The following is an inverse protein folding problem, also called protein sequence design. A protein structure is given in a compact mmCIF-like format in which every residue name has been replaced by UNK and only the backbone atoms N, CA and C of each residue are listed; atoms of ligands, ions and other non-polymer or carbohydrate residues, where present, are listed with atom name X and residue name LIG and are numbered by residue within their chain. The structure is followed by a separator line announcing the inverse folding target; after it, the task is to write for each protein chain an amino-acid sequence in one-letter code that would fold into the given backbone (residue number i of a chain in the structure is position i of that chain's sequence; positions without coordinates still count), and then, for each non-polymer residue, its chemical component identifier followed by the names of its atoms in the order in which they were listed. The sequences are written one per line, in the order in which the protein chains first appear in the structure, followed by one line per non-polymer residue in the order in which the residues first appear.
data_IF_664272941199
#
_entry.id   IF_664272941199
#
_cell.length_a   1.000
_cell.length_b   1.000
_cell.length_c   1.000
_cell.angle_alpha   90.00
_cell.angle_beta   90.00
_cell.angle_gamma   90.00
#
_symmetry.space_group_name_H-M   'P 1'
#
loop_
_entity.id
_entity.type
_entity.pdbx_description
1 polymer ?
#
# COMPACT_ATOMS: atom_id res chain seq x y z
N UNK A 1 -17.50 35.43 -51.14
CA UNK A 1 -17.20 36.94 -51.93
C UNK A 1 -17.96 37.35 -50.79
N UNK A 2 -17.95 38.73 -50.20
CA UNK A 2 -16.36 39.38 -49.98
C UNK A 2 -16.71 40.34 -48.69
N UNK A 3 -16.25 40.39 -47.55
CA UNK A 3 -16.21 41.61 -46.66
C UNK A 3 -15.18 42.04 -46.12
N UNK A 4 -15.04 43.20 -46.47
CA UNK A 4 -13.64 44.35 -45.87
C UNK A 4 -13.25 44.00 -45.12
N UNK A 5 -11.88 44.17 -44.88
CA UNK A 5 -11.19 44.70 -43.42
C UNK A 5 -11.53 46.09 -43.30
N UNK A 6 -11.35 47.22 -42.62
CA UNK A 6 -10.66 47.85 -42.25
C UNK A 6 -10.78 48.53 -40.92
N UNK A 7 -9.67 49.34 -40.10
CA UNK A 7 -9.27 49.99 -39.10
C UNK A 7 -9.45 49.37 -37.75
N UNK A 8 -8.48 49.48 -36.43
CA UNK A 8 -7.25 50.53 -36.68
C UNK A 8 -6.67 50.24 -35.19
N UNK A 9 -5.15 50.12 -35.60
CA UNK A 9 -4.29 50.39 -34.18
C UNK A 9 -4.24 51.92 -33.90
N UNK A 10 -4.15 51.68 -32.33
CA UNK A 10 -3.08 53.13 -31.77
C UNK A 10 -2.36 52.95 -31.41
N UNK A 11 -1.11 53.05 -32.10
CA UNK A 11 0.93 53.27 -31.40
C UNK A 11 0.36 54.57 -30.68
N UNK A 12 1.00 54.61 -29.73
CA UNK A 12 1.78 55.45 -28.90
C UNK A 12 3.34 55.45 -28.35
N UNK A 13 4.31 55.82 -29.02
CA UNK A 13 5.09 56.23 -28.43
C UNK A 13 4.92 57.48 -27.40
N UNK A 14 6.11 57.54 -26.74
CA UNK A 14 7.52 57.84 -26.23
C UNK A 14 7.61 58.87 -25.13
N UNK A 15 8.94 58.65 -24.63
CA UNK A 15 9.70 59.85 -23.08
C UNK A 15 9.41 59.46 -21.97
N UNK A 16 10.62 58.78 -21.12
CA UNK A 16 11.74 59.19 -21.03
C UNK A 16 11.71 60.31 -19.71
N UNK A 17 12.35 59.96 -18.37
CA UNK A 17 12.85 60.51 -17.67
C UNK A 17 13.37 59.80 -15.84
N UNK A 18 14.59 59.59 -16.45
CA UNK A 18 15.75 59.23 -15.53
C UNK A 18 15.47 60.21 -14.28
N UNK A 19 14.87 59.27 -12.71
CA UNK A 19 15.49 60.00 -11.29
C UNK A 19 16.18 59.13 -10.83
N UNK A 20 17.75 59.20 -10.58
CA UNK A 20 18.18 58.44 -9.25
C UNK A 20 17.81 58.57 -7.81
N UNK A 21 17.77 57.48 -7.10
CA UNK A 21 17.33 57.86 -5.78
C UNK A 21 18.35 56.47 -4.57
N UNK A 22 19.64 56.75 -3.90
CA UNK A 22 20.04 55.88 -3.50
C UNK A 22 19.52 55.53 -2.33
N UNK A 23 18.95 54.64 -1.80
CA UNK A 23 18.95 54.76 0.01
C UNK A 23 18.96 53.31 0.17
N UNK A 24 20.11 53.23 0.83
CA UNK A 24 20.87 51.97 2.05
C UNK A 24 20.16 51.95 3.23
N UNK A 25 20.19 51.15 4.05
CA UNK A 25 18.97 50.78 5.10
C UNK A 25 19.23 51.38 6.21
N UNK A 26 18.54 51.02 7.39
CA UNK A 26 18.75 51.08 8.67
C UNK A 26 18.35 49.47 9.61
N UNK A 27 19.82 49.22 10.30
CA UNK A 27 20.28 48.48 10.71
C UNK A 27 19.18 47.73 11.87
N UNK A 28 19.56 46.81 13.01
CA UNK A 28 19.17 46.25 14.49
C UNK A 28 17.45 46.33 14.79
N UNK A 29 17.39 45.09 15.23
CA UNK A 29 17.16 44.45 16.48
C UNK A 29 17.81 43.08 16.49
N UNK A 30 18.01 42.14 17.49
CA UNK A 30 17.98 40.92 17.55
C UNK A 30 18.16 41.35 18.94
N UNK A 31 17.72 40.33 19.89
CA UNK A 31 18.06 39.98 21.42
C UNK A 31 18.13 38.73 21.57
N UNK A 32 19.27 38.41 21.31
CA UNK A 32 19.73 36.93 22.36
C UNK A 32 19.72 37.37 23.47
N UNK A 33 19.20 36.18 24.69
CA UNK A 33 19.26 36.25 25.62
C UNK A 33 19.13 34.54 26.01
N UNK A 34 20.65 34.13 26.34
CA UNK A 34 20.63 32.94 27.35
C UNK A 34 19.95 33.24 28.49
N UNK A 35 19.22 32.07 29.08
CA UNK A 35 19.76 32.09 30.66
C UNK A 35 19.76 30.55 31.06
N UNK A 36 20.98 30.15 30.96
CA UNK A 36 20.79 29.07 31.38
C UNK A 36 20.80 28.42 33.06
N UNK A 37 19.76 27.29 33.53
CA UNK A 37 19.71 27.23 35.24
C UNK A 37 19.70 25.58 34.70
N UNK A 38 20.50 25.15 35.36
CA UNK A 38 20.53 23.61 35.69
C UNK A 38 19.09 23.56 37.44
N UNK A 39 18.35 21.72 36.81
CA UNK A 39 18.30 21.05 38.09
C UNK A 39 18.12 19.74 37.44
N UNK A 40 18.53 18.96 37.94
CA UNK A 40 18.11 17.22 37.95
C UNK A 40 17.16 16.80 38.98
N UNK A 41 16.28 15.63 38.44
CA UNK A 41 16.45 14.59 39.11
C UNK A 41 16.05 13.51 38.42
N UNK A 42 17.70 12.72 38.27
CA UNK A 42 16.92 11.07 38.31
C UNK A 42 15.73 10.41 38.55
N UNK A 43 15.41 9.94 37.52
CA UNK A 43 14.58 9.07 37.62
C UNK A 43 14.61 7.86 36.16
N UNK A 44 15.22 6.49 36.90
CA UNK A 44 15.33 5.32 36.22
C UNK A 44 13.42 4.90 35.77
N UNK A 45 13.73 4.51 34.56
CA UNK A 45 12.34 3.32 34.27
C UNK A 45 12.66 2.89 33.02
N UNK A 46 12.53 1.87 33.09
CA UNK A 46 12.38 0.73 32.43
C UNK A 46 11.93 0.62 30.82
N UNK A 47 12.31 0.90 29.68
CA UNK A 47 12.36 0.76 28.42
C UNK A 47 12.03 -0.81 27.80
N UNK A 48 10.55 -1.40 27.99
CA UNK A 48 10.09 -2.50 27.64
C UNK A 48 10.40 -1.84 25.85
N UNK A 49 10.47 -3.57 25.35
CA UNK A 49 10.61 -2.76 23.60
C UNK A 49 9.61 -2.58 22.91
N UNK A 50 8.86 -1.44 22.84
CA UNK A 50 7.86 -1.26 21.96
C UNK A 50 7.89 -1.19 20.01
N UNK A 51 7.38 -3.15 19.72
CA UNK A 51 7.24 -3.41 18.64
C UNK A 51 6.53 -2.45 17.48
N UNK A 52 6.99 -1.19 17.10
CA UNK A 52 6.53 -0.26 16.01
C UNK A 52 6.47 -1.49 14.81
N UNK A 53 5.16 -1.60 13.81
CA UNK A 53 5.11 -1.77 12.79
C UNK A 53 5.49 -0.47 11.87
N UNK A 54 6.97 -0.96 10.91
CA UNK A 54 7.07 -0.03 10.32
C UNK A 54 6.39 0.06 9.06
N UNK A 55 6.34 1.35 8.30
CA UNK A 55 5.61 1.29 6.86
C UNK A 55 6.39 1.26 5.65
N UNK A 56 7.16 0.14 6.07
CA UNK A 56 8.69 -0.45 4.82
C UNK A 56 7.13 -1.63 4.42
N UNK A 57 7.33 -1.98 3.26
CA UNK A 57 6.65 -3.26 2.36
C UNK A 57 7.24 -3.97 3.46
N UNK A 58 6.79 -4.75 4.39
CA UNK A 58 6.39 -5.69 5.12
C UNK A 58 5.36 -6.95 4.86
N UNK A 59 4.92 -7.30 3.65
CA UNK A 59 4.22 -8.45 3.57
C UNK A 59 4.88 -9.59 4.61
N UNK A 60 3.70 -9.85 5.53
CA UNK A 60 3.83 -10.80 6.51
C UNK A 60 4.65 -11.89 5.72
N UNK A 61 5.82 -12.57 6.39
CA UNK A 61 6.07 -13.45 5.95
C UNK A 61 5.10 -15.09 6.58
N UNK A 62 4.66 -15.58 5.65
CA UNK A 62 3.51 -16.60 6.03
C UNK A 62 3.94 -17.44 6.83
N UNK A 63 3.74 -18.35 8.02
CA UNK A 63 3.32 -19.49 8.43
C UNK A 63 4.62 -20.82 7.94
N UNK A 64 5.48 -20.44 8.97
CA UNK A 64 6.21 -21.80 8.86
C UNK A 64 5.55 -23.27 9.36
N UNK A 65 5.12 -23.77 8.06
CA UNK A 65 4.55 -25.44 8.21
C UNK A 65 5.50 -26.50 9.29
N UNK A 66 4.86 -27.21 9.67
CA UNK A 66 5.50 -28.29 10.74
C UNK A 66 6.19 -29.64 9.57
N UNK A 67 6.93 -29.45 9.56
CA UNK A 67 7.92 -30.83 9.05
C UNK A 67 7.80 -32.04 9.87
N UNK A 68 7.21 -32.64 9.52
CA UNK A 68 7.10 -34.10 10.46
C UNK A 68 8.68 -34.43 10.32
N UNK A 69 9.26 -35.44 11.27
CA UNK A 69 10.84 -35.64 10.97
C UNK A 69 10.23 -37.25 10.46
N UNK A 70 11.22 -37.88 10.31
CA UNK A 70 11.84 -39.39 9.41
C UNK A 70 13.24 -39.29 9.37
N UNK A 71 14.25 -39.51 10.17
CA UNK A 71 15.76 -40.11 10.18
C UNK A 71 15.57 -41.98 9.87
N UNK A 72 15.87 -41.88 8.67
CA UNK A 72 16.65 -43.30 9.11
C UNK A 72 17.41 -43.74 7.64
N UNK A 73 18.55 -43.26 7.33
CA UNK A 73 19.37 -43.83 6.02
C UNK A 73 19.61 -45.29 6.52
N UNK A 74 20.40 -46.28 6.01
CA UNK A 74 21.95 -46.08 5.21
C UNK A 74 21.90 -46.71 3.22
N UNK A 75 23.25 -45.79 2.66
CA UNK A 75 24.06 -46.56 2.35
C UNK A 75 23.71 -46.96 0.92
N UNK A 76 24.74 -46.32 0.08
CA UNK A 76 25.15 -46.44 -1.44
C UNK A 76 25.55 -47.39 -1.85
N UNK A 77 26.21 -47.91 -3.03
CA UNK A 77 26.25 -47.10 -4.75
C UNK A 77 25.85 -47.58 -6.06
N UNK A 78 25.78 -46.81 -6.94
CA UNK A 78 26.28 -46.72 -8.49
C UNK A 78 25.96 -47.69 -9.18
N UNK A 79 25.35 -47.61 -10.59
CA UNK A 79 25.93 -47.31 -11.79
C UNK A 79 25.06 -47.19 -12.83
N UNK A 80 25.46 -46.76 -14.18
CA UNK A 80 24.87 -46.49 -15.34
C UNK A 80 24.52 -47.17 -16.15
N UNK A 81 23.85 -46.98 -17.35
CA UNK A 81 23.86 -47.32 -18.16
C UNK A 81 22.35 -48.16 -18.80
N UNK A 82 21.64 -47.44 -19.93
CA UNK A 82 21.46 -48.32 -21.46
C UNK A 82 19.56 -48.31 -21.15
N UNK A 83 19.41 -47.77 -21.72
CA UNK A 83 18.85 -48.60 -23.39
C UNK A 83 17.59 -49.49 -23.92
N UNK A 84 16.02 -48.89 -23.51
CA UNK A 84 15.80 -50.01 -24.96
C UNK A 84 14.48 -49.02 -25.75
N UNK A 85 14.82 -48.58 -26.93
CA UNK A 85 13.61 -48.17 -27.59
C UNK A 85 12.49 -49.40 -28.18
N UNK A 86 11.46 -49.42 -28.24
CA UNK A 86 10.53 -50.20 -28.93
C UNK A 86 8.91 -49.53 -29.39
N UNK A 87 8.99 -48.51 -30.54
CA UNK A 87 8.81 -48.99 -31.71
C UNK A 87 7.19 -49.52 -32.01
N UNK A 88 6.08 -49.68 -32.46
CA UNK A 88 4.86 -50.07 -32.99
C UNK A 88 3.70 -49.18 -32.83
N UNK A 89 3.54 -47.91 -33.27
CA UNK A 89 3.18 -47.88 -34.95
C UNK A 89 1.83 -48.32 -35.43
N UNK A 90 0.62 -48.02 -35.44
CA UNK A 90 -0.20 -47.95 -36.62
C UNK A 90 -1.98 -47.75 -36.25
N UNK A 91 -2.32 -46.79 -36.01
CA UNK A 91 -3.77 -46.60 -37.04
C UNK A 91 -4.75 -47.01 -37.28
N UNK A 92 -5.81 -46.28 -36.61
CA UNK A 92 -6.73 -45.64 -37.72
C UNK A 92 -7.89 -46.83 -38.05
N UNK A 93 -9.49 -46.22 -37.94
CA UNK A 93 -10.00 -46.28 -38.76
C UNK A 93 -11.55 -45.77 -38.10
N UNK A 94 -11.90 -44.70 -38.51
CA UNK A 94 -12.96 -43.95 -39.03
C UNK A 94 -14.01 -45.08 -39.57
N UNK A 95 -15.10 -45.16 -39.43
CA UNK A 95 -16.46 -44.89 -40.54
C UNK A 95 -17.63 -44.75 -39.53
N UNK A 96 -18.48 -44.27 -39.55
CA UNK A 96 -19.55 -43.62 -38.83
C UNK A 96 -20.86 -44.40 -39.42
N UNK A 97 -22.30 -43.83 -39.26
CA UNK A 97 -23.37 -44.38 -38.20
C UNK A 97 -24.49 -44.95 -38.93
N UNK A 98 -25.79 -45.76 -38.29
CA UNK A 98 -26.55 -45.54 -38.67
C UNK A 98 -27.78 -46.73 -37.68
N UNK A 99 -29.01 -46.23 -37.55
CA UNK A 99 -29.48 -47.57 -36.11
C UNK A 99 -31.12 -46.43 -35.33
N UNK A 100 -32.16 -46.61 -36.09
CA UNK A 100 -33.60 -45.77 -35.75
C UNK A 100 -34.03 -46.85 -34.80
N UNK A 101 -35.15 -46.51 -33.58
CA UNK A 101 -35.41 -47.35 -32.69
C UNK A 101 -36.37 -46.84 -31.67
N UNK A 102 -37.71 -46.68 -32.26
CA UNK A 102 -39.11 -46.13 -31.38
C UNK A 102 -39.16 -46.94 -30.34
N UNK A 103 -39.98 -46.73 -29.58
CA UNK A 103 -40.99 -47.74 -28.41
C UNK A 103 -41.18 -47.37 -26.95
N UNK A 104 -42.13 -47.27 -27.15
CA UNK A 104 -43.33 -47.29 -26.26
C UNK A 104 -42.82 -47.77 -24.16
N UNK A 105 -43.25 -47.17 -23.45
CA UNK A 105 -44.21 -46.35 -22.58
C UNK A 105 -44.66 -46.82 -21.11
N UNK A 106 -44.14 -46.30 -20.44
CA UNK A 106 -45.43 -46.17 -19.00
C UNK A 106 -45.01 -47.01 -18.04
N UNK A 107 -45.79 -46.84 -16.65
CA UNK A 107 -45.75 -45.52 -16.11
C UNK A 107 -45.13 -45.84 -14.71
N UNK A 108 -45.54 -44.16 -13.60
CA UNK A 108 -44.75 -44.27 -12.41
C UNK A 108 -45.35 -45.10 -11.37
N UNK A 109 -44.94 -45.55 -10.16
CA UNK A 109 -46.03 -45.21 -8.80
C UNK A 109 -45.58 -44.62 -8.47
N UNK A 110 -46.21 -43.77 -7.34
CA UNK A 110 -46.22 -42.96 -6.48
C UNK A 110 -45.53 -43.52 -4.85
N UNK A 111 -45.25 -42.97 -3.66
CA UNK A 111 -44.95 -42.48 -2.95
C UNK A 111 -44.74 -43.51 -1.37
N UNK A 112 -43.90 -43.28 -0.89
CA UNK A 112 -43.69 -43.65 0.48
C UNK A 112 -43.17 -42.62 1.32
N UNK A 113 -44.46 -42.03 1.93
CA UNK A 113 -43.91 -41.19 3.02
C UNK A 113 -42.74 -41.86 4.38
N UNK A 114 -41.71 -41.37 4.18
CA UNK A 114 -40.98 -41.57 5.56
C UNK A 114 -40.48 -40.39 6.46
N UNK A 115 -41.08 -40.99 7.26
CA UNK A 115 -41.28 -39.62 8.43
C UNK A 115 -39.70 -40.31 9.03
N UNK A 116 -39.17 -39.71 9.32
CA UNK A 116 -37.46 -39.73 9.82
C UNK A 116 -37.59 -38.67 11.37
N UNK A 117 -37.82 -39.43 12.82
CA UNK A 117 -37.74 -38.28 13.88
C UNK A 117 -35.86 -38.62 13.89
N UNK A 118 -35.11 -37.54 13.40
CA UNK A 118 -33.98 -36.98 13.92
C UNK A 118 -33.95 -35.66 14.74
N UNK A 119 -34.20 -35.67 15.70
CA UNK A 119 -33.61 -34.34 17.20
C UNK A 119 -32.40 -34.47 17.27
N UNK A 120 -31.82 -33.72 15.86
CA UNK A 120 -30.21 -33.28 16.19
C UNK A 120 -31.00 -32.22 16.82
N UNK A 121 -30.64 -31.82 18.22
CA UNK A 121 -30.44 -31.01 19.02
C UNK A 121 -29.11 -30.08 18.45
N UNK A 122 -29.14 -29.26 17.51
CA UNK A 122 -27.92 -28.16 17.14
C UNK A 122 -27.93 -27.45 18.48
N UNK A 123 -26.90 -27.94 19.60
CA UNK A 123 -26.49 -26.86 20.28
C UNK A 123 -26.31 -25.86 19.72
N UNK A 124 -26.83 -24.44 19.08
CA UNK A 124 -26.54 -23.41 18.76
C UNK A 124 -25.43 -23.04 20.31
N UNK A 125 -24.18 -23.02 19.80
CA UNK A 125 -22.78 -22.85 20.28
C UNK A 125 -23.46 -20.72 19.96
N UNK A 126 -23.53 -20.63 21.10
CA UNK A 126 -24.30 -19.59 21.23
C UNK A 126 -22.93 -18.77 21.18
N UNK A 127 -21.94 -18.11 19.88
CA UNK A 127 -21.04 -17.32 19.52
C UNK A 127 -21.20 -16.36 20.79
N UNK A 128 -19.78 -16.26 21.77
CA UNK A 128 -19.66 -14.76 22.15
C UNK A 128 -20.22 -13.43 21.35
N UNK A 129 -20.76 -12.60 22.48
CA UNK A 129 -21.10 -11.31 21.59
C UNK A 129 -19.87 -10.97 21.47
N UNK A 130 -20.11 -10.61 19.90
CA UNK A 130 -18.61 -9.76 18.91
C UNK A 130 -18.48 -8.37 20.08
N UNK A 131 -17.39 -8.55 20.90
CA UNK A 131 -17.20 -7.06 21.37
C UNK A 131 -16.97 -5.97 20.34
N UNK A 132 -18.50 -5.48 20.40
CA UNK A 132 -18.62 -4.15 19.48
C UNK A 132 -17.37 -3.17 19.93
N UNK A 133 -16.48 -2.97 19.12
CA UNK A 133 -15.15 -2.15 18.99
C UNK A 133 -16.38 -0.97 18.91
N UNK A 134 -16.00 -0.13 19.49
CA UNK A 134 -16.46 1.60 19.17
C UNK A 134 -15.66 2.55 18.50
N UNK A 135 -16.33 3.19 17.36
CA UNK A 135 -15.46 3.65 16.67
C UNK A 135 -14.08 4.53 17.14
N UNK A 136 -15.12 5.74 17.69
CA UNK A 136 -14.44 6.29 18.46
C UNK A 136 -13.05 5.41 18.98
N UNK A 137 -12.93 4.56 19.83
CA UNK A 137 -11.97 3.97 20.04
C UNK A 137 -10.83 3.73 19.14
N UNK A 138 -11.19 3.30 17.76
CA UNK A 138 -10.01 3.16 16.95
C UNK A 138 -9.57 3.98 16.69
N UNK A 139 -10.70 5.27 16.62
CA UNK A 139 -9.88 6.71 16.13
C UNK A 139 -8.94 7.16 17.06
N UNK A 140 -9.14 6.76 18.34
CA UNK A 140 -8.01 7.54 19.55
C UNK A 140 -6.83 6.85 19.15
N UNK A 141 -6.79 5.53 18.78
CA UNK A 141 -5.54 4.88 18.75
C UNK A 141 -5.21 5.15 17.54
N UNK A 142 -5.71 5.36 16.80
CA UNK A 142 -4.91 5.77 15.54
C UNK A 142 -4.44 7.41 15.64
N UNK A 143 -4.96 7.61 16.04
CA UNK A 143 -4.47 9.29 16.36
C UNK A 143 -3.49 9.33 17.57
N UNK A 144 -3.19 9.00 18.43
CA UNK A 144 -1.33 8.45 19.09
C UNK A 144 -0.95 7.85 18.15
N UNK A 145 -0.45 7.55 16.99
CA UNK A 145 0.42 6.98 16.00
C UNK A 145 0.69 8.74 15.89
N UNK A 146 2.06 8.36 15.04
CA UNK A 146 2.34 9.67 14.87
C UNK A 146 2.16 9.42 13.06
N UNK A 147 2.22 8.64 12.40
CA UNK A 147 1.32 7.87 11.25
C UNK A 147 -0.24 8.06 11.18
N UNK A 148 -0.98 7.53 12.12
CA UNK A 148 -2.13 8.07 11.69
C UNK A 148 -2.83 9.47 11.96
N UNK A 149 -2.16 10.09 12.61
CA UNK A 149 -2.39 11.62 12.53
C UNK A 149 -1.59 12.07 10.71
N UNK A 150 -1.10 11.66 10.31
CA UNK A 150 -0.06 12.18 9.25
C UNK A 150 -1.65 11.60 7.91
N UNK A 151 -2.20 10.50 8.00
CA UNK A 151 -3.43 9.83 7.20
C UNK A 151 -4.87 10.60 7.75
N UNK A 152 -4.98 10.95 8.96
CA UNK A 152 -5.92 12.08 8.82
C UNK A 152 -5.86 13.42 8.52
N UNK A 153 -4.67 14.08 8.89
CA UNK A 153 -4.41 15.46 8.44
C UNK A 153 -4.45 14.92 6.77
N UNK A 154 -3.64 14.29 6.09
CA UNK A 154 -4.02 13.34 4.47
C UNK A 154 -5.62 13.51 4.50
N UNK A 155 -6.65 13.37 4.84
CA UNK A 155 -7.78 13.34 4.58
C UNK A 155 -9.06 14.27 4.51
N UNK A 156 -8.02 15.36 5.90
CA UNK A 156 -8.83 16.56 5.89
C UNK A 156 -8.46 17.66 4.95
N UNK A 157 -6.71 17.54 4.57
CA UNK A 157 -6.29 18.34 3.52
C UNK A 157 -7.52 18.03 2.10
N UNK A 158 -7.50 16.58 1.93
CA UNK A 158 -8.04 16.14 0.52
C UNK A 158 -9.41 16.43 0.12
N UNK A 159 -10.45 16.54 1.72
CA UNK A 159 -11.97 16.86 1.94
C UNK A 159 -11.46 18.81 1.17
N UNK A 160 -10.64 19.05 2.30
CA UNK A 160 -10.80 20.34 1.69
C UNK A 160 -10.68 20.83 -0.13
N UNK A 161 -9.39 20.02 -0.43
CA UNK A 161 -9.50 20.18 -2.01
C UNK A 161 -11.03 20.09 -2.53
N UNK A 162 -11.69 18.93 -2.00
CA UNK A 162 -12.70 18.58 -3.05
C UNK A 162 -13.83 19.83 -2.74
N UNK A 163 -13.99 19.98 -1.76
CA UNK A 163 -14.52 21.61 -1.11
C UNK A 163 -14.06 22.80 -2.20
N UNK A 164 -12.76 22.98 -2.19
CA UNK A 164 -12.49 24.07 -3.39
C UNK A 164 -12.92 23.71 -4.58
N UNK A 165 -12.74 22.48 -5.19
CA UNK A 165 -12.66 21.98 -6.37
C UNK A 165 -14.42 21.86 -6.95
N UNK A 166 -15.23 22.21 -6.00
CA UNK A 166 -16.77 22.10 -5.90
C UNK A 166 -17.01 22.95 -5.70
N UNK A 167 -16.59 23.93 -5.37
CA UNK A 167 -17.23 25.71 -5.29
C UNK A 167 -16.44 26.12 -6.36
N UNK A 168 -15.64 25.75 -7.03
CA UNK A 168 -15.01 26.61 -8.40
C UNK A 168 -15.71 26.04 -9.31
N UNK A 169 -16.24 24.80 -9.78
CA UNK A 169 -17.25 24.53 -9.93
C UNK A 169 -18.44 24.66 -10.43
N UNK A 170 -18.92 24.89 -9.62
CA UNK A 170 -20.29 25.21 -9.21
C UNK A 170 -20.61 26.71 -8.33
N UNK A 171 -20.36 27.40 -8.61
CA UNK A 171 -20.24 28.70 -8.10
C UNK A 171 -21.91 29.27 -7.54
N UNK A 172 -23.08 28.50 -8.28
CA UNK A 172 -24.44 28.77 -8.13
C UNK A 172 -24.56 27.83 -6.88
N UNK A 173 -24.33 26.93 -6.60
CA UNK A 173 -24.81 26.19 -5.39
C UNK A 173 -24.26 26.87 -3.82
N UNK A 174 -23.03 27.50 -4.25
CA UNK A 174 -22.41 27.85 -2.71
C UNK A 174 -22.74 29.39 -3.11
N UNK A 175 -23.64 30.14 -2.78
CA UNK A 175 -23.68 32.12 -2.81
C UNK A 175 -23.35 32.45 -1.98
N UNK A 176 -21.93 32.24 -0.89
CA UNK A 176 -21.31 32.54 0.07
C UNK A 176 -21.19 33.94 -0.68
N UNK A 177 -21.07 35.37 0.58
CA UNK A 177 -21.03 36.43 -0.26
C UNK A 177 -19.54 36.69 -0.17
N UNK A 178 -18.42 36.26 0.77
CA UNK A 178 -17.41 36.08 0.84
C UNK A 178 -16.37 34.79 0.34
N UNK A 179 -17.15 33.85 -0.83
CA UNK A 179 -16.40 32.79 -1.30
C UNK A 179 -15.00 33.00 -1.80
N UNK A 180 -14.85 34.15 -2.30
CA UNK A 180 -13.25 34.23 -3.16
C UNK A 180 -12.49 34.06 -1.81
N UNK A 181 -12.50 34.82 -0.47
CA UNK A 181 -11.80 34.99 0.69
C UNK A 181 -11.72 33.67 1.75
N UNK A 182 -12.70 33.05 1.45
CA UNK A 182 -12.86 31.51 2.20
C UNK A 182 -11.84 30.57 1.08
N UNK A 183 -12.06 30.79 -0.21
CA UNK A 183 -11.41 29.64 -1.29
C UNK A 183 -9.59 30.27 -1.19
N UNK A 184 -9.10 31.44 -0.86
CA UNK A 184 -7.91 31.61 -0.64
C UNK A 184 -7.36 31.14 0.81
N UNK A 185 -8.29 31.27 2.48
CA UNK A 185 -8.02 30.83 3.03
C UNK A 185 -7.75 29.27 3.54
N UNK A 186 -8.58 28.57 2.41
CA UNK A 186 -8.87 27.21 2.57
C UNK A 186 -7.33 26.73 1.81
N UNK A 187 -6.97 27.39 0.47
CA UNK A 187 -5.67 27.05 -0.04
C UNK A 187 -4.18 27.20 0.89
N UNK A 188 -4.57 28.03 1.22
CA UNK A 188 -3.51 28.39 2.46
C UNK A 188 -3.43 27.18 3.75
N UNK A 189 -4.56 27.27 4.30
CA UNK A 189 -4.75 26.15 5.01
C UNK A 189 -4.20 24.91 4.91
N UNK A 190 -4.45 24.23 3.28
CA UNK A 190 -4.10 22.81 2.59
C UNK A 190 -2.91 22.75 2.88
N UNK A 191 -1.86 24.44 2.31
CA UNK A 191 -0.52 24.61 2.35
C UNK A 191 -0.24 24.09 3.72
N UNK A 192 -0.25 24.54 4.63
CA UNK A 192 0.15 24.53 6.27
C UNK A 192 -0.06 23.36 6.58
N UNK A 193 -1.50 22.61 6.10
CA UNK A 193 -1.07 21.18 6.61
C UNK A 193 -0.19 20.56 5.59
N UNK A 194 -0.37 20.79 4.38
CA UNK A 194 0.74 19.78 4.04
C UNK A 194 2.02 19.90 4.37
N UNK A 195 2.89 20.97 5.12
CA UNK A 195 3.55 21.20 5.55
C UNK A 195 3.73 20.45 6.90
N UNK A 196 2.75 20.74 8.00
CA UNK A 196 2.58 19.80 9.31
C UNK A 196 2.64 18.49 9.39
N UNK A 197 1.77 17.72 7.71
CA UNK A 197 1.90 16.16 7.68
C UNK A 197 3.17 16.26 6.85
N UNK A 198 4.09 16.70 6.48
CA UNK A 198 5.72 16.43 6.32
C UNK A 198 6.70 16.54 7.32
N UNK A 199 6.27 17.74 8.10
CA UNK A 199 7.41 17.62 9.27
C UNK A 199 7.08 16.65 10.09
N UNK A 200 5.63 16.08 10.49
CA UNK A 200 5.74 14.60 11.19
C UNK A 200 6.35 13.27 10.50
N UNK A 201 6.54 13.44 9.67
CA UNK A 201 7.08 11.88 9.36
C UNK A 201 8.74 12.70 8.87
N UNK A 202 9.85 13.59 8.80
CA UNK A 202 10.63 13.84 9.08
C UNK A 202 11.36 12.79 9.63
N UNK A 203 12.65 12.20 8.81
CA UNK A 203 13.35 11.44 9.49
C UNK A 203 13.20 10.23 9.58
N UNK A 204 11.93 10.10 8.45
CA UNK A 204 11.77 8.40 8.11
C UNK A 204 13.04 7.83 7.42
N UNK A 205 14.01 8.39 7.04
CA UNK A 205 15.10 7.73 6.33
C UNK A 205 15.73 6.76 7.73
N UNK A 206 15.95 6.89 8.77
CA UNK A 206 16.52 6.58 9.72
C UNK A 206 15.81 4.88 10.03
N UNK A 207 14.57 4.51 9.76
CA UNK A 207 13.88 3.24 9.63
C UNK A 207 14.61 2.35 8.64
N UNK A 208 14.82 2.88 7.09
CA UNK A 208 15.55 2.10 6.35
C UNK A 208 17.40 1.95 6.12
N UNK A 209 17.61 2.53 6.95
CA UNK A 209 19.21 3.20 7.53
C UNK A 209 19.37 1.63 9.01
N UNK A 210 18.33 1.73 9.60
CA UNK A 210 18.74 1.09 11.00
C UNK A 210 18.47 -0.41 10.11
N UNK A 211 17.73 -0.87 9.44
CA UNK A 211 17.45 -2.46 8.29
C UNK A 211 18.30 -2.33 8.00
N UNK A 212 19.57 -1.66 6.91
CA UNK A 212 20.27 -1.75 6.87
C UNK A 212 22.19 -1.91 7.47
N UNK A 213 22.22 -1.29 8.59
CA UNK A 213 22.82 -1.11 9.45
C UNK A 213 22.54 -2.37 10.09
N UNK A 214 21.96 -2.87 10.30
CA UNK A 214 21.42 -4.09 11.50
C UNK A 214 20.36 -5.19 10.62
N UNK A 215 21.30 -5.60 9.61
CA UNK A 215 20.31 -6.92 8.93
C UNK A 215 20.33 -7.87 9.92
N UNK A 216 18.81 -7.66 10.61
CA UNK A 216 18.23 -8.60 11.55
C UNK A 216 18.72 -10.22 10.92
N UNK A 217 19.31 -11.14 11.67
CA UNK A 217 19.86 -12.45 10.79
C UNK A 217 18.96 -13.16 10.24
N UNK A 218 17.53 -12.87 10.07
CA UNK A 218 16.76 -13.17 9.31
C UNK A 218 16.38 -13.80 7.68
N UNK A 219 17.50 -13.77 7.14
CA UNK A 219 16.95 -13.57 5.55
C UNK A 219 18.28 -14.59 4.73
N UNK A 220 19.34 -15.17 5.31
CA UNK A 220 20.33 -16.23 4.51
C UNK A 220 20.87 -17.56 5.39
N UNK A 221 19.78 -18.32 5.79
CA UNK A 221 20.34 -19.70 6.04
C UNK A 221 21.44 -20.54 5.80
N UNK A 222 22.18 -19.99 4.91
CA UNK A 222 23.27 -20.66 4.03
C UNK A 222 24.52 -20.21 4.17
N UNK A 223 24.75 -19.24 5.06
CA UNK A 223 25.91 -18.88 5.14
C UNK A 223 26.65 -19.52 6.26
N UNK A 224 26.53 -20.88 6.48
CA UNK A 224 27.16 -22.17 7.36
C UNK A 224 28.37 -21.82 6.98
N UNK A 225 29.62 -21.63 7.39
CA UNK A 225 30.98 -21.82 7.58
C UNK A 225 32.12 -20.77 6.81
N UNK A 226 32.56 -20.68 7.82
CA UNK A 226 34.39 -19.64 7.48
C UNK A 226 33.86 -18.74 6.50
N UNK A 227 33.91 -17.45 7.87
CA UNK A 227 35.22 -16.72 7.29
C UNK A 227 34.96 -15.58 8.85
N UNK A 228 36.22 -15.94 9.70
CA UNK A 228 36.36 -14.98 10.96
C UNK A 228 36.78 -13.43 10.28
N UNK A 229 36.70 -12.38 11.13
CA UNK A 229 37.54 -11.39 11.33
C UNK A 229 37.65 -10.19 10.49
N UNK A 230 36.25 -9.77 9.80
CA UNK A 230 36.00 -7.99 9.31
C UNK A 230 34.84 -7.76 8.99
N UNK A 231 34.27 -6.77 10.22
CA UNK A 231 33.08 -6.48 10.10
C UNK A 231 33.42 -5.98 8.80
N UNK A 232 31.89 -6.42 7.93
CA UNK A 232 31.50 -5.70 6.61
C UNK A 232 31.62 -4.15 6.78
N UNK A 233 32.18 -3.76 5.89
CA UNK A 233 32.15 -2.09 5.51
C UNK A 233 30.72 -1.69 5.62
N UNK A 234 30.31 -0.57 5.95
CA UNK A 234 29.06 -0.12 5.71
C UNK A 234 28.67 0.13 3.71
N UNK A 235 29.36 0.40 3.10
CA UNK A 235 29.79 0.22 1.74
C UNK A 235 29.20 -1.35 1.04
N UNK A 236 30.00 -2.32 1.88
CA UNK A 236 28.99 -3.72 1.61
C UNK A 236 28.47 -3.91 2.21
N UNK A 237 27.58 -3.39 3.01
CA UNK A 237 25.87 -3.52 3.34
C UNK A 237 25.33 -2.99 2.47
N UNK A 238 25.62 -1.80 2.03
CA UNK A 238 24.70 -0.64 1.09
C UNK A 238 25.00 -1.40 -0.26
N UNK A 239 25.76 -1.96 -0.42
CA UNK A 239 25.72 -2.44 -2.03
C UNK A 239 25.45 -3.82 -2.27
N UNK A 240 24.91 -4.35 -0.83
CA UNK A 240 24.21 -5.67 -0.90
C UNK A 240 22.62 -5.64 -0.33
N UNK A 241 22.21 -4.44 -0.06
CA UNK A 241 21.03 -4.30 0.53
C UNK A 241 20.13 -4.56 -0.89
N UNK A 242 18.51 -4.59 -0.44
CA UNK A 242 17.66 -5.05 -1.51
C UNK A 242 17.69 -3.60 -2.40
N UNK A 243 17.44 -3.37 -3.55
CA UNK A 243 17.15 -2.31 -4.19
C UNK A 243 15.99 -1.57 -3.79
N UNK A 244 14.36 -2.30 -3.68
CA UNK A 244 13.62 -1.09 -2.90
C UNK A 244 14.41 -0.65 -1.74
N UNK A 245 14.69 -1.10 -0.10
CA UNK A 245 15.27 -0.22 0.68
C UNK A 245 15.97 0.52 0.37
N UNK A 246 17.22 0.49 -0.59
CA UNK A 246 18.03 1.75 -1.42
C UNK A 246 17.32 3.13 -1.68
N UNK A 247 16.25 2.51 -2.24
CA UNK A 247 15.19 3.12 -3.00
C UNK A 247 14.38 4.38 -2.18
N UNK A 248 13.62 3.62 -1.01
CA UNK A 248 12.64 4.28 0.13
C UNK A 248 13.90 4.75 1.04
N UNK A 249 15.47 4.92 1.12
CA UNK A 249 16.07 5.52 1.98
C UNK A 249 16.55 6.91 1.07
N UNK A 250 17.02 6.37 -0.36
CA UNK A 250 16.99 8.04 -1.41
C UNK A 250 15.70 8.71 -1.01
N UNK A 251 14.30 8.34 -1.35
CA UNK A 251 13.24 8.97 -1.48
C UNK A 251 13.34 9.73 0.05
N UNK A 252 13.05 8.93 1.30
CA UNK A 252 13.05 9.32 2.56
C UNK A 252 13.92 10.38 2.89
N UNK A 253 15.55 10.63 2.23
CA UNK A 253 16.39 11.49 2.44
C UNK A 253 16.42 12.89 1.82
N UNK A 254 15.87 12.89 0.31
CA UNK A 254 15.33 13.68 -0.75
C UNK A 254 13.91 14.16 -0.12
N UNK A 255 13.29 13.65 0.26
CA UNK A 255 11.85 14.49 0.68
C UNK A 255 12.13 15.31 2.11
N UNK A 256 12.56 14.67 3.08
CA UNK A 256 13.95 15.69 3.97
C UNK A 256 14.39 16.65 3.65
N UNK A 257 15.25 16.80 2.40
CA UNK A 257 15.93 17.89 1.95
C UNK A 257 14.89 19.03 1.19
N UNK A 258 13.88 17.81 0.22
CA UNK A 258 12.75 19.07 -0.11
C UNK A 258 12.04 19.72 0.99
N UNK A 259 11.79 19.19 2.10
CA UNK A 259 10.94 19.65 3.55
C UNK A 259 11.83 20.72 3.81
N UNK A 260 12.81 20.40 4.42
CA UNK A 260 14.22 21.68 4.69
C UNK A 260 14.05 22.61 4.13
N UNK A 261 14.37 22.98 2.57
CA UNK A 261 13.96 23.81 1.92
C UNK A 261 12.85 24.39 1.85
N UNK A 262 11.62 23.91 1.99
CA UNK A 262 10.10 24.66 2.07
C UNK A 262 10.03 25.59 3.27
N UNK A 263 11.35 24.82 4.15
CA UNK A 263 11.01 25.55 5.33
C UNK A 263 11.94 27.12 5.39
N UNK A 264 12.69 27.13 4.39
CA UNK A 264 13.87 28.36 3.84
C UNK A 264 14.88 27.61 5.05
N UNK A 265 15.52 26.81 5.15
CA UNK A 265 16.60 26.28 5.53
C UNK A 265 17.82 25.88 4.55
N UNK A 266 17.53 25.56 3.47
CA UNK A 266 18.42 25.19 2.27
C UNK A 266 17.97 26.45 1.24
N UNK A 267 19.49 26.25 0.69
CA UNK A 267 18.64 27.31 -0.74
C UNK A 267 18.41 26.83 -1.80
N UNK A 268 17.92 27.44 -2.25
CA UNK A 268 16.77 26.91 -3.53
C UNK A 268 17.03 26.53 -4.66
N UNK A 269 18.52 26.41 -4.97
CA UNK A 269 19.28 25.31 -6.23
C UNK A 269 19.11 24.14 -5.49
N UNK A 270 19.68 23.58 -4.18
CA UNK A 270 19.37 22.41 -4.01
C UNK A 270 18.52 22.13 -3.51
N UNK A 271 17.41 22.71 -3.43
CA UNK A 271 15.95 22.68 -2.51
C UNK A 271 14.82 21.79 -4.10
N UNK A 272 15.44 22.90 -4.86
CA UNK A 272 14.35 22.52 -6.03
C UNK A 272 15.04 21.73 -7.17
N UNK A 273 16.01 20.95 -6.83
CA UNK A 273 16.54 19.54 -7.18
C UNK A 273 16.30 18.54 -6.58
N UNK A 274 16.08 18.71 -5.46
CA UNK A 274 15.86 17.36 -3.80
C UNK A 274 14.27 17.48 -4.43
N UNK A 275 13.78 18.57 -4.62
CA UNK A 275 11.89 18.31 -4.49
C UNK A 275 11.82 17.39 -6.30
N UNK A 276 13.00 17.42 -7.38
CA UNK A 276 12.63 16.79 -8.39
C UNK A 276 12.70 15.49 -8.47
N UNK A 277 13.88 15.27 -7.50
CA UNK A 277 14.74 13.79 -7.17
C UNK A 277 13.80 12.73 -6.28
N UNK A 278 13.16 13.23 -5.13
CA UNK A 278 11.95 12.94 -4.59
C UNK A 278 10.91 12.59 -5.39
N UNK A 279 9.85 13.56 -6.14
CA UNK A 279 9.15 13.26 -7.14
C UNK A 279 9.75 11.91 -8.06
N UNK A 280 10.67 12.01 -8.56
CA UNK A 280 11.38 10.69 -9.25
C UNK A 280 11.49 9.23 -8.51
N UNK A 281 11.52 9.23 -7.12
CA UNK A 281 12.28 8.40 -6.07
C UNK A 281 10.76 7.62 -5.82
N UNK A 282 9.79 8.81 -5.39
CA UNK A 282 8.45 8.19 -5.16
C UNK A 282 7.66 7.59 -6.58
N UNK A 283 7.84 8.03 -7.27
CA UNK A 283 7.47 7.39 -8.63
C UNK A 283 8.13 5.95 -8.48
N UNK A 284 9.26 6.00 -8.88
CA UNK A 284 10.12 4.87 -9.13
C UNK A 284 10.04 3.54 -7.54
N UNK A 285 9.61 4.16 -6.27
CA UNK A 285 9.05 3.17 -5.64
C UNK A 285 7.50 3.00 -5.95
N UNK A 286 6.60 3.83 -6.02
CA UNK A 286 5.08 3.14 -6.67
C UNK A 286 5.28 2.54 -7.81
N UNK A 287 6.01 2.32 -8.46
CA UNK A 287 6.10 1.45 -9.61
C UNK A 287 6.82 0.12 -8.92
N UNK A 288 7.70 0.00 -8.25
CA UNK A 288 8.31 -0.84 -7.91
C UNK A 288 7.12 -1.91 -7.07
N UNK A 289 6.63 -1.20 -5.89
CA UNK A 289 5.34 -1.85 -5.12
C UNK A 289 4.22 -2.79 -6.01
N UNK A 290 4.14 -1.73 -7.04
CA UNK A 290 3.17 -1.88 -8.22
C UNK A 290 3.37 -3.39 -8.60
N UNK A 291 4.62 -3.42 -8.87
CA UNK A 291 5.08 -5.21 -9.52
C UNK A 291 5.51 -5.66 -8.51
N UNK A 292 5.66 -5.38 -7.43
CA UNK A 292 5.66 -6.36 -6.28
C UNK A 292 4.03 -7.14 -5.64
N UNK A 293 3.23 -6.19 -5.29
CA UNK A 293 2.11 -6.54 -5.26
C UNK A 293 1.20 -6.92 -6.57
N UNK A 294 1.70 -6.86 -7.71
CA UNK A 294 1.43 -7.86 -8.90
C UNK A 294 1.57 -9.29 -8.73
N UNK A 295 3.26 -9.79 -8.10
CA UNK A 295 3.17 -10.80 -8.45
C UNK A 295 2.92 -11.77 -7.27
N UNK A 296 2.64 -10.87 -5.98
CA UNK A 296 1.68 -11.72 -4.43
C UNK A 296 0.53 -12.14 -5.34
N UNK A 297 -0.09 -11.03 -6.05
CA UNK A 297 -1.53 -11.67 -6.48
C UNK A 297 -1.55 -12.46 -7.67
N UNK A 298 -0.21 -12.75 -8.22
CA UNK A 298 -0.49 -13.68 -9.67
C UNK A 298 -0.20 -15.23 -8.48
N UNK A 299 0.99 -15.27 -7.32
CA UNK A 299 0.65 -16.49 -6.74
C UNK A 299 0.07 -16.51 -5.85
N UNK A 300 -1.34 -15.82 -5.07
CA UNK A 300 -2.01 -16.48 -4.37
C UNK A 300 -3.30 -16.65 -5.45
N UNK A 301 -3.30 -16.01 -6.72
CA UNK A 301 -4.41 -16.69 -7.42
C UNK A 301 -4.01 -17.84 -7.95
N UNK A 302 -3.25 -18.35 -8.08
CA UNK A 302 -2.01 -19.55 -8.50
C UNK A 302 -2.86 -20.67 -6.86
N UNK A 303 -2.37 -20.42 -6.15
CA UNK A 303 -2.83 -21.01 -5.03
C UNK A 303 -4.08 -21.19 -4.77
N UNK A 304 -5.17 -20.15 -4.60
CA UNK A 304 -6.30 -20.33 -4.61
C UNK A 304 -7.14 -21.00 -5.91
N UNK A 305 -6.68 -21.07 -6.91
CA UNK A 305 -6.88 -22.29 -8.06
C UNK A 305 -6.54 -23.49 -7.69
N UNK A 306 -5.48 -23.88 -6.79
CA UNK A 306 -5.24 -25.14 -6.65
C UNK A 306 -5.88 -25.76 -5.66
N UNK A 307 -6.18 -24.87 -4.25
CA UNK A 307 -6.97 -25.05 -3.26
C UNK A 307 -8.62 -25.36 -3.86
N UNK A 308 -9.02 -24.56 -4.68
CA UNK A 308 -10.28 -24.88 -5.52
C UNK A 308 -10.54 -25.85 -6.33
N UNK A 309 -9.45 -26.65 -7.01
CA UNK A 309 -9.02 -28.03 -7.56
C UNK A 309 -9.11 -29.09 -6.58
N UNK A 310 -8.73 -28.99 -5.38
CA UNK A 310 -8.47 -30.10 -4.58
C UNK A 310 -9.70 -30.52 -3.81
N UNK A 311 -10.58 -29.05 -3.21
CA UNK A 311 -11.72 -29.18 -2.75
C UNK A 311 -12.84 -29.77 -3.92
N UNK A 312 -12.61 -29.51 -5.37
CA UNK A 312 -13.52 -30.01 -5.94
C UNK A 312 -13.45 -31.67 -5.98
N UNK A 313 -12.39 -31.88 -6.33
CA UNK A 313 -11.46 -33.70 -6.09
C UNK A 313 -12.13 -33.93 -4.79
N UNK A 314 -11.86 -33.29 -3.88
CA UNK A 314 -12.49 -34.08 -2.47
C UNK A 314 -13.78 -33.94 -1.97
N UNK A 315 -14.61 -33.24 -2.56
CA UNK A 315 -16.12 -33.35 -2.57
C UNK A 315 -16.11 -34.42 -4.24
N UNK A 316 -16.08 -34.61 -4.90
CA UNK A 316 -16.52 -35.60 -5.91
C UNK A 316 -15.75 -37.34 -4.75
N UNK A 317 -14.84 -37.23 -4.25
CA UNK A 317 -14.86 -38.59 -3.66
C UNK A 317 -14.82 -38.44 -2.26
N UNK A 318 -16.34 -39.30 -2.51
CA UNK A 318 -17.55 -39.20 -1.17
C UNK A 318 -16.91 -40.03 0.15
N UNK A 319 -15.69 -39.97 0.12
CA UNK A 319 -15.16 -41.01 0.94
C UNK A 319 -14.36 -40.23 1.81
N UNK A 320 -14.41 -38.73 1.64
CA UNK A 320 -13.16 -38.00 2.40
C UNK A 320 -13.61 -37.41 3.44
N UNK A 321 -12.59 -37.33 4.68
CA UNK A 321 -12.96 -37.08 5.86
C UNK A 321 -13.41 -35.31 5.92
N UNK A 322 -14.41 -35.03 6.53
CA UNK A 322 -14.90 -34.09 6.23
C UNK A 322 -14.75 -32.51 7.21
N UNK A 323 -13.70 -33.37 7.86
CA UNK A 323 -12.70 -32.22 8.86
C UNK A 323 -11.53 -31.73 8.08
N UNK A 324 -11.41 -32.24 7.29
CA UNK A 324 -10.32 -31.71 5.78
C UNK A 324 -10.69 -30.99 4.87
N UNK A 325 -12.09 -31.11 4.70
CA UNK A 325 -12.95 -30.33 3.95
C UNK A 325 -12.83 -29.17 4.50
N UNK A 326 -13.30 -29.05 5.74
CA UNK A 326 -13.64 -27.93 6.88
C UNK A 326 -11.85 -27.11 6.81
N UNK A 327 -11.36 -27.58 7.03
CA UNK A 327 -10.16 -26.94 7.30
C UNK A 327 -9.57 -26.29 5.87
N UNK A 328 -9.72 -26.91 4.57
CA UNK A 328 -9.65 -26.08 3.36
C UNK A 328 -10.34 -25.26 3.00
N UNK A 329 -11.65 -25.29 3.69
CA UNK A 329 -12.29 -24.10 3.45
C UNK A 329 -12.35 -23.04 4.33
N UNK A 330 -11.63 -23.02 5.19
CA UNK A 330 -11.09 -22.20 6.34
C UNK A 330 -9.96 -21.43 5.86
N UNK A 331 -8.95 -22.25 4.56
CA UNK A 331 -7.74 -21.62 4.21
C UNK A 331 -8.57 -21.18 2.61
N UNK A 332 -9.65 -21.67 2.16
CA UNK A 332 -10.07 -20.58 0.88
C UNK A 332 -10.13 -19.18 1.05
N UNK A 333 -11.22 -19.52 2.40
CA UNK A 333 -11.51 -18.11 2.48
C UNK A 333 -10.66 -16.85 3.70
N UNK A 334 -9.42 -17.49 3.95
CA UNK A 334 -8.11 -16.61 4.03
C UNK A 334 -7.71 -16.10 2.93
N UNK A 335 -6.80 -17.19 2.26
CA UNK A 335 -6.81 -16.36 0.81
C UNK A 335 -7.74 -15.58 -0.11
N UNK A 336 -9.02 -16.09 0.33
CA UNK A 336 -10.05 -14.93 -0.46
C UNK A 336 -9.87 -13.32 0.30
N UNK A 337 -9.67 -13.64 0.92
CA UNK A 337 -9.40 -12.20 2.02
C UNK A 337 -8.45 -11.61 1.77
N UNK A 338 -7.31 -12.50 1.58
CA UNK A 338 -5.75 -11.82 0.94
C UNK A 338 -6.07 -11.51 -0.36
N UNK A 339 -6.40 -12.25 -1.42
CA UNK A 339 -6.87 -11.57 -2.63
C UNK A 339 -7.34 -10.21 -2.72
N UNK A 340 -8.55 -9.94 -1.94
CA UNK A 340 -9.38 -9.25 -1.57
C UNK A 340 -8.40 -7.78 -0.83
N UNK A 341 -7.62 -7.84 -0.02
CA UNK A 341 -6.53 -7.19 0.26
C UNK A 341 -5.39 -6.57 -1.00
N UNK A 342 -4.86 -7.49 -1.28
CA UNK A 342 -3.94 -7.33 -2.70
C UNK A 342 -4.51 -6.51 -3.25
N UNK A 343 -6.20 -6.46 -3.77
CA UNK A 343 -6.70 -5.81 -4.87
C UNK A 343 -6.82 -4.32 -4.70
N UNK A 344 -6.89 -4.26 -2.94
CA UNK A 344 -7.11 -2.77 -2.52
C UNK A 344 -6.30 -2.48 -2.50
N UNK A 345 -4.61 -2.85 -2.49
CA UNK A 345 -3.73 -2.10 -2.21
C UNK A 345 -2.99 -1.76 -3.66
N UNK A 346 -3.55 -2.77 -4.66
CA UNK A 346 -3.18 -2.25 -5.64
C UNK A 346 -3.92 -1.30 -6.40
N UNK A 347 -5.33 -1.19 -6.39
CA UNK A 347 -6.08 -0.05 -6.68
C UNK A 347 -5.27 1.15 -5.69
N UNK A 348 -4.72 0.97 -4.81
CA UNK A 348 -4.69 2.34 -4.13
C UNK A 348 -2.85 2.70 -4.51
N UNK A 349 -2.22 1.74 -5.40
CA UNK A 349 -0.90 2.25 -6.05
C UNK A 349 -1.05 2.49 -7.18
N UNK A 350 -2.40 2.31 -8.18
CA UNK A 350 -2.59 3.00 -9.55
C UNK A 350 -2.96 4.78 -8.79
N UNK A 351 -3.70 4.65 -7.66
CA UNK A 351 -4.64 5.86 -7.63
C UNK A 351 -3.37 6.76 -7.12
N UNK A 352 -1.90 6.79 -6.36
CA UNK A 352 -0.78 6.79 -6.13
C UNK A 352 -0.54 7.21 -7.25
N UNK A 353 -0.04 6.18 -8.65
CA UNK A 353 0.45 6.53 -10.04
C UNK A 353 -0.01 7.57 -10.58
N UNK A 354 -1.46 7.27 -10.80
CA UNK A 354 -2.25 8.45 -11.24
C UNK A 354 -1.77 9.96 -11.06
N UNK A 355 -1.89 10.12 -9.86
CA UNK A 355 -1.67 11.60 -9.25
C UNK A 355 -0.25 11.47 -9.33
N UNK A 356 0.72 10.41 -9.61
CA UNK A 356 2.17 11.35 -10.19
C UNK A 356 2.81 11.27 -11.60
N UNK A 357 1.38 10.68 -12.02
CA UNK A 357 1.79 10.67 -13.84
C UNK A 357 0.76 11.91 -14.03
N UNK A 358 -0.23 12.15 -13.38
CA UNK A 358 -0.69 13.64 -13.32
C UNK A 358 0.03 14.81 -13.26
N UNK A 359 0.94 14.77 -11.78
CA UNK A 359 1.25 15.64 -11.24
C UNK A 359 2.89 16.64 -12.35
N UNK A 360 3.96 15.68 -12.74
CA UNK A 360 4.76 15.96 -13.47
C UNK A 360 5.18 14.98 -14.78
N UNK A 361 4.59 13.71 -15.18
CA UNK A 361 5.03 13.39 -16.08
C UNK A 361 3.98 13.93 -17.78
N UNK A 362 2.83 13.55 -17.37
CA UNK A 362 1.85 14.24 -19.13
C UNK A 362 2.17 15.38 -18.78
N UNK A 363 1.70 16.32 -17.70
CA UNK A 363 1.13 17.89 -17.94
C UNK A 363 -0.06 17.91 -18.59
N UNK A 364 -0.66 17.34 -18.03
CA UNK A 364 -2.14 17.51 -18.37
C UNK A 364 -2.83 18.57 -17.82
N UNK A 365 -3.08 19.69 -18.46
CA UNK A 365 -3.47 20.79 -17.89
C UNK A 365 -4.63 21.19 -17.90
N UNK A 366 -5.67 20.01 -18.42
CA UNK A 366 -7.18 20.42 -18.39
C UNK A 366 -7.60 19.44 -16.98
N UNK A 367 -7.37 18.38 -16.76
CA UNK A 367 -7.64 17.23 -15.65
C UNK A 367 -6.95 17.40 -14.68
N UNK A 368 -5.98 17.98 -14.67
CA UNK A 368 -4.76 17.90 -13.41
C UNK A 368 -5.48 18.10 -12.01
N UNK A 369 -6.28 19.24 -11.15
CA UNK A 369 -7.02 19.41 -10.44
C UNK A 369 -7.98 18.27 -9.80
N UNK A 370 -9.21 17.76 -10.25
CA UNK A 370 -9.95 16.84 -10.23
C UNK A 370 -9.11 15.80 -10.29
N UNK A 371 -8.80 15.13 -11.12
CA UNK A 371 -8.15 13.89 -10.84
C UNK A 371 -7.54 13.65 -9.68
N UNK A 372 -6.52 15.01 -9.71
CA UNK A 372 -5.36 14.85 -8.73
C UNK A 372 -6.10 14.96 -7.09
N UNK A 373 -7.34 15.22 -7.05
CA UNK A 373 -7.92 15.58 -5.68
C UNK A 373 -8.84 14.63 -5.41
N UNK A 374 -9.43 13.71 -6.60
CA UNK A 374 -10.34 12.25 -6.23
C UNK A 374 -9.24 11.23 -6.54
N UNK A 375 -8.38 11.31 -6.79
CA UNK A 375 -7.64 9.79 -7.03
C UNK A 375 -6.60 10.49 -5.36
N UNK A 376 -6.28 11.53 -4.62
CA UNK A 376 -5.71 11.63 -3.76
C UNK A 376 -6.50 11.69 -2.67
N UNK A 377 -7.94 11.90 -2.87
CA UNK A 377 -8.15 10.99 -1.42
C UNK A 377 -9.28 9.56 -1.24
N UNK A 378 -9.12 9.14 -2.52
CA UNK A 378 -9.54 7.60 -2.57
C UNK A 378 -8.18 7.25 -2.02
N UNK A 379 -6.79 7.31 -1.98
CA UNK A 379 -5.55 6.75 -1.73
C UNK A 379 -5.35 7.03 -0.11
N UNK A 380 -6.57 7.94 0.38
CA UNK A 380 -6.07 8.48 1.79
C UNK A 380 -7.89 7.49 2.16
N UNK A 381 -8.42 7.78 1.66
CA UNK A 381 -9.20 6.75 2.34
C UNK A 381 -9.62 5.00 2.55
N UNK A 382 -8.50 4.90 1.46
CA UNK A 382 -8.57 3.45 1.31
C UNK A 382 -7.05 3.28 2.29
N UNK A 383 -6.00 4.00 2.37
CA UNK A 383 -5.04 3.73 3.29
C UNK A 383 -5.63 3.89 4.96
N UNK A 384 -6.24 4.54 5.30
CA UNK A 384 -7.15 4.83 6.70
C UNK A 384 -7.95 3.61 6.64
N UNK A 385 -9.00 3.49 5.95
CA UNK A 385 -9.77 2.10 6.14
C UNK A 385 -8.56 0.87 6.40
N UNK A 386 -7.86 0.76 5.86
CA UNK A 386 -6.50 -0.57 6.20
C UNK A 386 -6.41 -0.05 7.41
N UNK A 387 -5.49 1.22 7.69
CA UNK A 387 -5.44 1.02 9.32
C UNK A 387 -6.17 1.44 10.17
N UNK A 388 -7.53 1.17 9.80
CA UNK A 388 -8.68 0.98 10.82
C UNK A 388 -8.98 -0.39 10.94
N UNK A 389 -9.11 -1.37 9.72
CA UNK A 389 -9.38 -2.47 10.16
C UNK A 389 -7.96 -3.57 11.25
N UNK A 390 -6.63 -3.22 10.96
CA UNK A 390 -5.58 -3.42 11.39
C UNK A 390 -5.79 -3.25 13.45
N UNK A 391 -6.03 -2.08 13.22
CA UNK A 391 -6.29 -1.17 14.61
C UNK A 391 -7.45 -2.47 15.62
N UNK A 392 -8.72 -2.39 14.83
CA UNK A 392 -9.84 -2.83 14.97
C UNK A 392 -9.35 -4.26 15.14
N UNK A 393 -8.57 -5.29 14.92
CA UNK A 393 -8.29 -6.65 14.90
C UNK A 393 -7.47 -6.69 16.46
N UNK A 394 -6.37 -5.45 16.24
CA UNK A 394 -5.35 -5.53 17.34
C UNK A 394 -6.41 -4.94 18.91
N UNK A 395 -7.30 -4.56 18.66
CA UNK A 395 -8.36 -4.24 20.02
C UNK A 395 -9.07 -5.01 20.53
N UNK A 396 -9.60 -6.01 19.51
CA UNK A 396 -10.12 -7.18 19.57
C UNK A 396 -9.27 -8.43 20.24
N UNK A 397 -8.30 -8.50 19.93
CA UNK A 397 -7.11 -9.35 20.29
C UNK A 397 -6.97 -9.15 21.58
N UNK A 398 -6.77 -7.70 22.21
CA UNK A 398 -6.68 -7.28 23.60
C UNK A 398 -7.09 -7.97 24.09
N UNK A 399 -8.90 -7.63 23.56
CA UNK A 399 -9.76 -7.97 24.60
C UNK A 399 -10.17 -9.68 24.68
N UNK A 400 -10.15 -10.38 24.29
CA UNK A 400 -10.12 -11.68 24.24
C UNK A 400 -8.96 -12.20 25.35
#
# INVERSE_FOLDING_TARGET
MSYQNDAQWPSASSSSSSVNGARSPPSSYFPSHLDTNTLTPNQSSQYAPVSSPSASFHVVQGSELPRHARDTTPTSPASAYSRRKSMGASASMLIGPDGNGSGSGSPVPRTHSGTLPLTSKSTIVRSKPTAFVRPEEVWREILKTAYGRDKAFKIIQYLMRVFVLVHSRSPKLFRFKNSHELVRRLNVAIGHLGMTRKNLIMFNWLTPLIHIISPSESSVPFASSAATLSSPTLMHRFLHAPPPVLLDLLNAITDDVATFWRLGLLGERIGSRAARLADWFWFASTLAGLVEVGAERAMVKGMLRELEARLYDAEMDKTTDLEKIDEQEKELSRLKSQFGWLAVTRLKLLLDLTFVCAYDLFKFKRARDPVKTISGLGSALLSTYKMYNSQQDTILKNNQ
#
